data_IF_120968003582
#
_entry.id   IF_120968003582
#
_cell.length_a   1.000
_cell.length_b   1.000
_cell.length_c   1.000
_cell.angle_alpha   90.00
_cell.angle_beta   90.00
_cell.angle_gamma   90.00
#
_symmetry.space_group_name_H-M   'P 1'
#
loop_
_entity.id
_entity.type
_entity.pdbx_description
1 polymer ?
#
# COMPACT_ATOMS: atom_id res chain seq x y z
N UNK A 1 -21.46 17.10 -8.88
CA UNK A 1 -21.60 18.34 -9.47
C UNK A 1 -20.38 19.31 -8.11
N UNK A 2 -20.75 19.38 -6.83
CA UNK A 2 -19.82 20.42 -6.31
C UNK A 2 -18.40 19.62 -5.99
N UNK A 3 -18.51 18.24 -5.75
CA UNK A 3 -17.58 17.68 -5.40
C UNK A 3 -16.21 17.46 -6.77
N UNK A 4 -17.42 17.23 -7.45
CA UNK A 4 -16.57 16.87 -8.82
C UNK A 4 -15.48 18.04 -8.98
N UNK A 5 -16.40 19.44 -9.20
CA UNK A 5 -16.11 20.36 -9.87
C UNK A 5 -14.28 20.81 -8.69
N UNK A 6 -14.21 20.59 -7.38
CA UNK A 6 -13.31 20.68 -6.43
C UNK A 6 -12.44 19.55 -6.67
N UNK A 7 -12.64 18.40 -7.15
CA UNK A 7 -11.78 17.56 -7.60
C UNK A 7 -11.06 17.73 -8.73
N UNK A 8 -11.76 18.66 -10.02
CA UNK A 8 -11.26 19.16 -11.09
C UNK A 8 -9.91 20.13 -10.82
N UNK A 9 -10.51 21.39 -9.92
CA UNK A 9 -9.48 22.20 -9.38
C UNK A 9 -8.45 21.52 -8.51
N UNK A 10 -8.65 20.26 -8.11
CA UNK A 10 -7.40 20.02 -7.17
C UNK A 10 -6.79 19.67 -8.13
N UNK A 11 -6.73 18.65 -9.36
CA UNK A 11 -5.96 17.80 -10.27
C UNK A 11 -5.47 19.02 -10.90
N UNK A 12 -6.36 20.24 -11.53
CA UNK A 12 -5.94 21.09 -12.20
C UNK A 12 -4.58 21.66 -11.45
N UNK A 13 -4.99 22.51 -10.16
CA UNK A 13 -3.44 22.48 -9.42
C UNK A 13 -2.24 21.94 -9.08
N UNK A 14 -2.38 20.19 -9.07
CA UNK A 14 -1.49 19.27 -9.19
C UNK A 14 -0.47 19.35 -10.45
N UNK A 15 -1.94 19.37 -11.59
CA UNK A 15 -0.92 19.04 -12.84
C UNK A 15 -0.49 20.18 -13.63
N UNK A 16 -0.91 21.47 -13.60
CA UNK A 16 -1.02 22.96 -14.49
C UNK A 16 0.91 23.73 -13.78
N UNK A 17 1.01 23.13 -12.57
CA UNK A 17 2.87 23.35 -12.75
C UNK A 17 3.52 22.35 -12.46
N UNK A 18 3.44 21.23 -13.53
CA UNK A 18 4.41 20.00 -13.94
C UNK A 18 4.93 20.30 -15.09
N UNK A 19 6.18 20.32 -15.19
CA UNK A 19 6.57 19.86 -17.11
C UNK A 19 6.08 18.00 -17.30
N UNK A 20 6.49 18.06 -18.30
CA UNK A 20 6.79 16.30 -18.99
C UNK A 20 7.23 15.61 -18.18
N UNK A 21 8.74 16.11 -17.40
CA UNK A 21 9.97 15.42 -16.62
C UNK A 21 9.02 15.05 -14.92
N UNK A 22 8.50 15.57 -15.11
CA UNK A 22 7.96 15.67 -13.62
C UNK A 22 6.88 14.24 -13.30
N UNK A 23 6.15 14.38 -14.41
CA UNK A 23 5.11 13.69 -14.85
C UNK A 23 5.64 12.19 -14.74
N UNK A 24 6.32 12.11 -15.82
CA UNK A 24 7.62 11.06 -16.39
C UNK A 24 8.62 10.43 -15.34
N UNK A 25 8.96 11.48 -14.64
CA UNK A 25 9.38 10.66 -13.32
C UNK A 25 8.46 10.00 -12.06
N UNK A 26 7.64 10.70 -11.86
CA UNK A 26 6.90 10.20 -10.81
C UNK A 26 6.18 9.41 -11.63
N UNK A 27 5.90 8.58 -12.54
CA UNK A 27 5.53 7.69 -13.31
C UNK A 27 6.35 6.09 -13.75
N UNK A 28 7.80 6.97 -13.51
CA UNK A 28 8.40 6.03 -13.54
C UNK A 28 9.21 5.32 -12.31
N UNK A 29 9.62 6.24 -10.99
CA UNK A 29 9.51 6.07 -9.44
C UNK A 29 8.19 5.41 -9.18
N UNK A 30 7.07 5.74 -9.75
CA UNK A 30 5.53 4.54 -8.68
C UNK A 30 5.71 3.48 -9.71
N UNK A 31 6.07 2.85 -10.58
CA UNK A 31 6.21 2.10 -11.38
C UNK A 31 7.61 0.65 -11.01
N UNK A 32 8.39 1.38 -10.71
CA UNK A 32 9.58 0.62 -10.26
C UNK A 32 9.59 0.38 -8.72
N UNK A 33 8.68 1.08 -7.85
CA UNK A 33 8.47 0.89 -6.68
C UNK A 33 6.87 -0.21 -7.15
N UNK A 34 6.18 0.19 -7.51
CA UNK A 34 5.03 -0.76 -7.10
C UNK A 34 5.17 -1.89 -7.42
N UNK A 35 5.54 -2.52 -8.97
CA UNK A 35 5.88 -3.78 -9.61
C UNK A 35 6.70 -4.82 -8.80
N UNK A 36 7.63 -4.34 -8.37
CA UNK A 36 8.23 -5.97 -7.76
C UNK A 36 8.06 -6.03 -6.36
N UNK A 37 7.45 -4.30 -5.12
CA UNK A 37 7.13 -4.42 -4.60
C UNK A 37 5.66 -5.50 -3.77
N UNK A 38 4.93 -4.98 -4.91
CA UNK A 38 3.36 -6.14 -4.77
C UNK A 38 3.67 -7.54 -5.32
N UNK A 39 4.66 -7.26 -6.12
CA UNK A 39 5.08 -8.93 -6.78
C UNK A 39 5.83 -9.51 -5.61
N UNK A 40 6.64 -8.95 -5.12
CA UNK A 40 7.13 -9.74 -3.37
C UNK A 40 6.69 -9.89 -1.85
N UNK A 41 5.68 -8.99 -1.80
CA UNK A 41 5.05 -9.01 -0.42
C UNK A 41 3.57 -9.32 -0.24
N UNK A 42 3.54 -9.58 -2.00
CA UNK A 42 1.14 -9.70 -1.63
C UNK A 42 1.54 -11.60 -2.79
N UNK A 43 2.24 -11.12 -3.95
CA UNK A 43 2.30 -12.36 -4.81
C UNK A 43 3.28 -13.61 -3.93
N UNK A 44 4.23 -13.42 -3.45
CA UNK A 44 5.08 -14.13 -2.78
C UNK A 44 4.64 -14.27 -1.46
N UNK A 45 5.05 -13.19 -0.68
CA UNK A 45 5.13 -13.77 0.83
C UNK A 45 3.56 -13.82 1.33
N UNK A 46 2.69 -12.59 1.32
CA UNK A 46 1.42 -13.07 1.64
C UNK A 46 0.81 -14.22 1.06
N UNK A 47 0.65 -14.45 -0.29
CA UNK A 47 0.07 -15.61 -0.99
C UNK A 47 0.87 -16.81 -0.31
N UNK A 48 2.36 -16.81 -0.35
CA UNK A 48 2.73 -18.27 0.39
C UNK A 48 1.96 -18.49 1.81
N UNK A 49 2.36 -17.31 2.44
CA UNK A 49 1.92 -17.47 3.91
C UNK A 49 0.28 -18.12 4.07
N UNK A 50 -0.63 -17.34 3.57
CA UNK A 50 -1.72 -18.01 3.07
C UNK A 50 -1.85 -19.27 2.17
N UNK A 51 -1.17 -19.45 1.47
CA UNK A 51 -1.50 -21.40 0.63
C UNK A 51 -0.96 -21.87 2.13
N UNK A 52 0.33 -21.65 2.73
CA UNK A 52 0.65 -22.43 3.86
C UNK A 52 -0.10 -22.79 4.81
N UNK A 53 -0.86 -21.91 5.06
CA UNK A 53 -2.08 -21.89 6.27
C UNK A 53 -3.19 -22.26 5.81
N UNK A 54 -3.68 -22.53 4.61
CA UNK A 54 -4.87 -22.99 4.20
C UNK A 54 -4.70 -24.62 3.79
N UNK A 55 -3.61 -25.27 3.57
CA UNK A 55 -2.63 -26.50 3.14
C UNK A 55 -2.68 -27.02 4.89
N UNK A 56 -2.20 -26.47 5.85
CA UNK A 56 -2.11 -26.43 7.08
C UNK A 56 -3.42 -27.06 7.92
N UNK A 57 -4.48 -26.00 7.82
CA UNK A 57 -5.45 -26.07 8.69
C UNK A 57 -7.29 -26.35 8.56
N UNK A 58 -7.46 -26.53 7.00
CA UNK A 58 -8.83 -26.76 6.69
C UNK A 58 -10.18 -25.92 6.90
N UNK A 59 -9.22 -25.04 8.10
CA UNK A 59 -10.82 -24.20 8.79
C UNK A 59 -9.82 -23.13 9.76
N UNK A 60 -10.95 -22.17 9.38
CA UNK A 60 -10.17 -20.70 10.08
C UNK A 60 -9.82 -19.60 9.45
N UNK A 61 -10.67 -19.62 7.86
CA UNK A 61 -10.47 -18.61 6.86
C UNK A 61 -9.91 -17.11 7.65
N UNK A 62 -10.96 -16.71 8.05
CA UNK A 62 -10.84 -14.73 8.34
C UNK A 62 -9.37 -14.81 9.41
N UNK A 63 -9.25 -15.46 10.40
CA UNK A 63 -8.25 -15.01 11.70
C UNK A 63 -6.57 -15.55 10.87
N UNK A 64 -6.52 -16.25 9.93
CA UNK A 64 -5.88 -16.41 9.03
C UNK A 64 -5.39 -15.40 7.94
N UNK A 65 -5.92 -15.04 7.10
CA UNK A 65 -6.30 -13.63 6.20
C UNK A 65 -5.75 -12.64 7.00
N UNK A 66 -6.00 -12.14 8.24
CA UNK A 66 -5.84 -10.89 9.30
C UNK A 66 -4.05 -11.38 9.74
N UNK A 67 -3.85 -12.07 10.06
CA UNK A 67 -2.81 -12.86 10.48
C UNK A 67 -1.53 -12.55 9.22
N UNK A 68 -1.69 -13.29 8.24
CA UNK A 68 -1.02 -13.43 6.95
C UNK A 68 -1.12 -11.78 6.03
N UNK A 69 -1.90 -10.75 6.34
CA UNK A 69 -1.70 -9.70 5.94
C UNK A 69 -0.96 -8.76 7.02
N UNK A 70 -0.97 -9.18 8.53
CA UNK A 70 -0.33 -8.31 9.37
C UNK A 70 1.14 -8.56 8.86
N UNK A 71 1.97 -10.23 8.90
CA UNK A 71 2.65 -9.98 8.83
C UNK A 71 3.79 -9.94 7.25
N UNK A 72 2.83 -9.81 6.69
CA UNK A 72 3.12 -9.55 5.13
C UNK A 72 3.41 -7.73 4.87
N UNK A 73 2.56 -7.22 5.60
CA UNK A 73 2.58 -5.84 5.73
C UNK A 73 3.47 -5.27 6.70
N UNK A 74 4.30 -5.76 7.61
CA UNK A 74 5.39 -5.72 8.48
C UNK A 74 6.47 -5.87 7.81
N UNK A 75 6.46 -6.99 7.35
CA UNK A 75 8.02 -7.02 6.05
C UNK A 75 8.02 -5.62 5.40
N UNK A 76 6.70 -5.60 4.28
CA UNK A 76 6.87 -4.68 3.71
C UNK A 76 7.25 -2.98 4.53
N UNK A 77 6.74 -3.17 5.67
CA UNK A 77 6.82 -2.08 6.35
C UNK A 77 8.94 -1.99 6.86
N UNK A 78 9.05 -2.73 7.61
CA UNK A 78 10.80 -2.63 7.94
C UNK A 78 11.22 -2.92 6.43
N UNK A 79 10.92 -2.93 5.13
CA UNK A 79 11.72 -2.84 4.43
C UNK A 79 12.11 -1.19 3.83
N UNK A 80 11.39 -0.73 3.98
CA UNK A 80 11.12 1.12 4.18
C UNK A 80 12.35 1.61 5.14
N UNK A 81 12.97 0.36 6.09
CA UNK A 81 14.15 0.87 7.05
C UNK A 81 15.21 1.60 6.64
N UNK A 82 15.42 0.85 4.74
CA UNK A 82 16.66 1.44 4.04
C UNK A 82 16.46 2.52 3.83
N UNK A 83 15.56 3.20 3.83
CA UNK A 83 15.35 4.80 3.90
C UNK A 83 16.26 5.80 5.39
N UNK A 84 17.05 5.06 6.12
CA UNK A 84 17.15 5.64 7.24
C UNK A 84 18.08 6.24 6.60
N UNK A 85 19.27 6.49 5.75
CA UNK A 85 20.12 7.49 5.38
C UNK A 85 19.93 8.37 4.71
N UNK A 86 19.09 7.84 3.62
CA UNK A 86 18.35 9.20 3.02
C UNK A 86 17.33 10.33 3.70
N UNK A 87 16.82 9.82 4.54
CA UNK A 87 15.75 10.53 5.20
C UNK A 87 15.74 11.20 6.93
N UNK A 88 16.53 10.20 7.44
CA UNK A 88 16.86 10.07 8.83
C UNK A 88 16.07 9.69 9.56
N UNK A 89 15.60 9.60 10.73
CA UNK A 89 15.08 8.48 11.53
C UNK A 89 13.80 8.86 11.73
N UNK A 90 13.20 9.93 12.00
CA UNK A 90 12.07 10.29 12.31
C UNK A 90 11.02 9.95 11.20
N UNK A 91 11.12 10.90 9.55
CA UNK A 91 10.59 10.67 8.89
C UNK A 91 10.99 9.21 8.34
N UNK A 92 11.56 8.17 8.77
CA UNK A 92 11.65 6.47 8.26
C UNK A 92 11.00 6.11 9.23
N UNK A 93 10.45 6.57 10.32
CA UNK A 93 9.58 6.15 11.43
C UNK A 93 8.61 6.15 10.86
N UNK A 94 8.03 7.30 10.63
CA UNK A 94 6.71 8.13 10.30
C UNK A 94 6.29 6.94 9.08
N UNK A 95 7.29 7.16 7.38
CA UNK A 95 6.91 6.22 6.85
C UNK A 95 6.54 4.84 7.32
N UNK A 96 7.77 3.96 7.58
CA UNK A 96 7.13 2.88 8.29
C UNK A 96 5.90 2.56 8.97
N UNK A 97 5.28 3.61 9.64
CA UNK A 97 4.23 3.35 10.07
C UNK A 97 2.92 3.56 9.04
N UNK A 98 3.25 4.75 8.54
CA UNK A 98 2.36 4.34 7.05
C UNK A 98 2.10 4.07 6.45
N UNK A 99 3.10 3.43 6.19
CA UNK A 99 2.82 1.73 4.58
C UNK A 99 2.82 0.32 5.47
N UNK A 100 2.95 0.57 6.63
CA UNK A 100 2.18 -1.11 7.11
C UNK A 100 0.76 -0.99 7.15
N UNK A 101 0.14 0.67 7.12
CA UNK A 101 -1.18 0.48 7.15
C UNK A 101 -1.70 0.43 5.52
N UNK A 102 -0.82 0.86 4.82
CA UNK A 102 -0.87 0.35 3.21
C UNK A 102 -0.56 -0.90 2.40
N UNK A 103 0.62 -1.25 3.85
CA UNK A 103 0.44 -3.34 3.83
C UNK A 103 -0.83 -3.75 3.59
N UNK A 104 -1.86 -3.56 4.90
CA UNK A 104 -2.91 -3.91 4.73
C UNK A 104 -3.92 -3.92 4.04
N UNK A 105 -3.76 -2.31 3.26
CA UNK A 105 -4.97 -2.10 2.65
C UNK A 105 -4.30 -2.80 1.06
N UNK A 106 -2.93 -3.03 0.86
CA UNK A 106 -3.01 -3.48 -0.37
C UNK A 106 -3.24 -5.27 -0.71
N UNK A 107 -3.08 -5.73 0.45
CA UNK A 107 -3.03 -6.96 0.62
C UNK A 107 -4.93 -7.45 0.57
N UNK A 108 -5.69 -6.19 0.81
CA UNK A 108 -7.39 -6.46 1.02
C UNK A 108 -7.71 -6.54 -0.15
N UNK A 109 -7.22 -5.52 -0.82
CA UNK A 109 -7.41 -5.71 -2.31
C UNK A 109 -6.73 -6.52 -3.16
N UNK A 110 -5.79 -7.32 -3.42
CA UNK A 110 -5.36 -8.79 -3.44
C UNK A 110 -6.25 -9.39 -3.16
N UNK A 111 -7.00 -9.70 -2.04
CA UNK A 111 -7.73 -11.00 -1.70
C UNK A 111 -9.47 -10.23 -2.42
N UNK A 112 -9.85 -9.21 -2.34
CA UNK A 112 -10.51 -8.39 -2.72
C UNK A 112 -11.24 -8.78 -4.30
N UNK A 113 -9.96 -8.91 -5.08
CA UNK A 113 -10.02 -8.47 -6.60
C UNK A 113 -9.54 -9.53 -7.43
N UNK A 114 -8.59 -11.29 -6.41
CA UNK A 114 -7.83 -11.63 -6.88
C UNK A 114 -7.19 -11.84 -7.64
N UNK A 115 -6.56 -10.81 -7.96
CA UNK A 115 -5.46 -10.14 -9.13
C UNK A 115 -4.35 -9.06 -8.20
N UNK A 116 -3.20 -9.25 -8.74
CA UNK A 116 -1.92 -8.38 -8.05
C UNK A 116 -1.91 -7.54 -9.11
N UNK A 117 -2.94 -6.94 -10.18
CA UNK A 117 -2.77 -5.67 -11.16
C UNK A 117 -3.90 -4.42 -10.29
N UNK A 118 -4.80 -4.48 -9.34
CA UNK A 118 -5.61 -3.79 -8.20
C UNK A 118 -4.20 -3.07 -7.51
N UNK A 119 -3.48 -4.28 -6.24
CA UNK A 119 -2.66 -3.44 -5.47
C UNK A 119 -1.20 -2.75 -5.84
N UNK A 120 -1.07 -3.19 -7.43
CA UNK A 120 0.03 -2.73 -7.92
C UNK A 120 -0.48 -1.00 -8.16
N UNK A 121 -1.94 -0.98 -9.27
CA UNK A 121 -2.36 -0.17 -9.66
C UNK A 121 -2.81 1.01 -8.54
N UNK A 122 -2.96 0.50 -7.45
CA UNK A 122 -3.20 1.54 -5.88
C UNK A 122 -2.13 2.11 -5.39
N UNK A 123 -1.02 1.10 -5.46
CA UNK A 123 0.44 1.86 -5.03
C UNK A 123 1.11 2.53 -5.58
N UNK A 124 0.99 2.62 -7.19
CA UNK A 124 1.76 2.82 -8.21
C UNK A 124 0.59 4.66 -7.95
N UNK A 125 -0.54 4.53 -8.02
CA UNK A 125 -0.78 5.42 -7.84
C UNK A 125 -0.65 6.66 -6.51
N UNK A 126 -0.34 5.78 -5.62
CA UNK A 126 0.46 6.28 -4.32
C UNK A 126 1.61 7.09 -4.77
N UNK A 127 2.30 6.34 -4.98
CA UNK A 127 3.67 6.59 -5.01
C UNK A 127 3.86 7.90 -6.51
N UNK A 128 3.09 7.73 -7.37
CA UNK A 128 3.15 8.65 -8.76
C UNK A 128 2.53 10.05 -7.84
N UNK A 129 1.84 10.07 -7.31
CA UNK A 129 0.82 11.08 -6.51
C UNK A 129 1.77 12.09 -5.29
N UNK A 130 2.28 11.04 -4.67
CA UNK A 130 3.26 11.73 -3.89
C UNK A 130 4.55 11.95 -4.40
N UNK A 131 5.30 11.31 -5.05
CA UNK A 131 6.15 12.05 -6.22
C UNK A 131 5.96 13.22 -6.73
N UNK A 132 5.01 13.44 -7.59
CA UNK A 132 4.45 14.49 -8.46
C UNK A 132 4.60 16.23 -7.05
N UNK A 133 3.47 15.61 -6.19
CA UNK A 133 3.83 16.62 -5.25
C UNK A 133 5.08 16.82 -4.80
N UNK A 134 5.42 16.16 -3.81
CA UNK A 134 6.80 16.45 -2.35
C UNK A 134 8.54 15.83 -3.76
N UNK A 135 8.31 15.91 -5.06
CA UNK A 135 8.98 15.53 -5.90
C UNK A 135 10.01 14.02 -5.88
N UNK A 136 11.08 13.70 -6.37
CA UNK A 136 11.76 12.34 -6.00
C UNK A 136 12.47 12.06 -4.94
N UNK A 137 13.19 13.13 -4.60
CA UNK A 137 13.80 12.70 -3.61
C UNK A 137 13.60 13.34 -1.72
N UNK A 138 13.92 11.92 -0.76
CA UNK A 138 13.38 12.51 0.22
C UNK A 138 14.19 14.20 0.64
N UNK A 139 13.41 14.98 1.11
CA UNK A 139 13.87 16.45 1.59
C UNK A 139 14.44 16.15 3.29
N UNK A 140 14.93 16.71 3.96
CA UNK A 140 15.77 16.42 5.58
C UNK A 140 14.66 17.96 5.97
N UNK A 141 13.65 17.28 7.24
CA UNK A 141 12.69 17.94 8.19
C UNK A 141 13.68 19.04 8.71
N UNK A 142 13.49 20.76 8.39
CA UNK A 142 13.91 21.26 8.92
C UNK A 142 12.92 22.08 10.25
N UNK A 143 12.98 21.84 11.60
CA UNK A 143 12.45 22.22 12.55
C UNK A 143 11.46 21.38 13.25
N UNK A 144 11.57 21.10 14.71
CA UNK A 144 11.24 20.35 15.91
C UNK A 144 10.07 20.33 15.71
N UNK A 145 9.15 21.32 15.05
CA UNK A 145 7.48 21.66 14.80
C UNK A 145 6.72 20.39 13.38
N UNK A 146 7.85 19.56 13.08
CA UNK A 146 7.69 19.59 12.01
C UNK A 146 7.96 17.84 12.03
N UNK A 147 8.51 17.30 12.73
CA UNK A 147 8.74 15.65 13.71
C UNK A 147 7.60 15.41 14.13
N UNK A 148 7.07 15.61 15.12
CA UNK A 148 5.57 15.23 15.58
C UNK A 148 4.11 15.10 14.36
N UNK A 149 4.24 16.48 13.95
CA UNK A 149 3.72 16.32 13.20
C UNK A 149 3.05 15.41 11.79
N UNK A 150 4.86 14.59 11.25
CA UNK A 150 4.82 13.88 10.69
C UNK A 150 4.77 12.46 10.99
N UNK A 151 4.62 12.08 12.40
CA UNK A 151 4.00 10.86 13.28
C UNK A 151 2.65 10.99 13.18
N UNK A 152 2.39 12.18 13.30
CA UNK A 152 0.45 12.05 13.66
C UNK A 152 0.12 12.13 12.42
N UNK A 153 0.46 12.92 10.90
CA UNK A 153 -0.20 12.47 9.87
C UNK A 153 -0.20 10.81 9.60
N UNK A 154 1.27 10.15 9.42
CA UNK A 154 1.21 9.34 9.03
C UNK A 154 0.44 7.96 9.96
N UNK A 155 0.36 8.21 11.37
CA UNK A 155 -0.77 7.05 12.43
C UNK A 155 -2.02 7.61 11.85
N UNK A 156 -2.50 8.46 11.27
CA UNK A 156 -3.59 8.76 10.55
C UNK A 156 -4.12 8.35 8.97
N UNK A 157 -2.73 8.35 8.48
CA UNK A 157 -2.94 7.13 7.11
C UNK A 157 -2.94 5.93 7.30
N UNK A 158 -2.24 5.72 7.82
CA UNK A 158 -2.05 4.24 8.61
C UNK A 158 -3.46 3.69 9.28
N UNK A 159 -4.09 4.74 10.19
CA UNK A 159 -5.11 4.34 10.42
C UNK A 159 -6.40 4.20 9.52
N UNK A 160 -6.47 4.93 8.71
CA UNK A 160 -7.48 5.27 7.35
C UNK A 160 -7.41 4.11 6.45
N UNK A 161 -5.83 3.67 6.27
CA UNK A 161 -5.80 2.31 5.46
C UNK A 161 -6.03 0.91 5.66
N UNK A 162 -5.92 0.89 7.37
CA UNK A 162 -6.43 -0.35 7.81
C UNK A 162 -8.35 -0.26 7.75
N UNK A 163 -8.37 0.75 8.43
CA UNK A 163 -10.33 0.86 8.35
C UNK A 163 -10.33 0.47 6.80
N UNK A 164 -10.04 0.96 5.75
CA UNK A 164 -10.61 0.92 4.48
C UNK A 164 -9.98 -0.69 3.85
N UNK A 165 -9.05 -1.16 4.62
CA UNK A 165 -8.97 -2.99 4.31
C UNK A 165 -9.79 -3.28 5.21
N UNK A 166 -9.89 -3.59 6.27
CA UNK A 166 -11.45 -4.13 6.89
C UNK A 166 -12.26 -4.02 6.70
N UNK A 167 -12.95 -3.10 6.20
CA UNK A 167 -14.03 -2.61 5.14
C UNK A 167 -14.40 -3.42 4.07
N UNK A 168 -13.30 -3.61 3.31
CA UNK A 168 -12.83 -4.33 2.01
C UNK A 168 -12.98 -5.63 2.01
N UNK A 169 -12.12 -6.33 3.63
CA UNK A 169 -12.09 -8.21 3.75
C UNK A 169 -13.35 -8.21 4.33
N UNK A 170 -14.23 -6.71 4.97
CA UNK A 170 -15.62 -7.27 5.25
C UNK A 170 -16.75 -7.75 4.41
N UNK A 171 -16.77 -6.91 3.26
CA UNK A 171 -17.21 -6.65 2.06
C UNK A 171 -17.23 -7.96 1.12
N UNK A 172 -15.92 -8.24 1.31
CA UNK A 172 -15.39 -9.67 0.28
C UNK A 172 -15.97 -10.92 0.41
N UNK A 173 -17.13 -11.23 -0.36
CA UNK A 173 -17.78 -12.18 -0.05
C UNK A 173 -16.74 -13.63 -0.90
N UNK A 174 -15.99 -13.85 -1.53
CA UNK A 174 -15.49 -15.02 -2.43
C UNK A 174 -14.20 -15.02 -2.09
N UNK A 175 -14.30 -14.70 -0.25
CA UNK A 175 -12.63 -15.27 0.09
C UNK A 175 -12.65 -17.05 -0.38
N UNK A 176 -13.17 -17.75 -0.12
CA UNK A 176 -12.76 -19.10 -0.89
C UNK A 176 -12.52 -19.54 -2.07
N UNK A 177 -13.50 -19.17 -3.18
CA UNK A 177 -12.74 -19.23 -4.59
C UNK A 177 -11.82 -18.13 -4.63
N UNK A 178 -11.02 -17.13 -3.73
CA UNK A 178 -9.82 -16.34 -4.25
C UNK A 178 -8.56 -17.66 -3.79
N UNK A 179 -9.09 -18.39 -2.13
CA UNK A 179 -8.28 -19.86 -1.46
C UNK A 179 -8.05 -20.68 -2.57
N UNK A 180 -8.90 -20.93 -3.16
CA UNK A 180 -9.07 -22.42 -4.70
C UNK A 180 -8.16 -22.47 -5.15
N UNK A 181 -8.05 -20.58 -6.43
CA UNK A 181 -7.33 -19.80 -7.33
C UNK A 181 -6.30 -20.25 -7.01
N UNK A 182 -5.39 -19.37 -5.14
CA UNK A 182 -4.21 -19.23 -5.26
C UNK A 182 -3.68 -20.76 -5.01
N UNK A 183 -4.33 -21.56 -4.55
CA UNK A 183 -4.32 -23.19 -3.73
C UNK A 183 -3.86 -23.65 -4.94
N UNK A 184 -4.48 -23.46 -6.33
CA UNK A 184 -4.37 -24.20 -7.79
C UNK A 184 -5.05 -25.32 -7.75
N UNK A 185 -6.36 -24.94 -6.74
CA UNK A 185 -7.61 -26.34 -6.56
C UNK A 185 -8.55 -25.88 -7.73
N UNK A 186 -8.81 -26.23 -8.58
CA UNK A 186 -9.36 -26.04 -9.80
C UNK A 186 -11.31 -25.62 -9.12
N UNK A 187 -11.83 -25.16 -9.11
CA UNK A 187 -13.49 -24.79 -8.69
C UNK A 187 -14.27 -25.76 -9.56
N UNK A 188 -14.62 -26.46 -9.18
CA UNK A 188 -15.25 -27.41 -9.13
C UNK A 188 -16.98 -26.87 -8.78
#
# INVERSE_FOLDING_TARGET
>A
MFWDIVGCLVAWQIFTNRNFLDILQASVIGTIAAVPEEYLYRGVIFGGLLRAFYLANRGGTKRNFLYCMLLSSLAFSLAHWSNLPSQGAVATVGQMIQVSGMGMLLAALYVRYGTLLMPIFVHFMIDFLVTLIHGPYPSKLNGVSDETTLIIVSVIWAGIYVAISMWLLWHCHDKEGFMARLAGQAIK
#
